data_IF_146985165519
#
_entry.id   IF_146985165519
#
_cell.length_a   1.000
_cell.length_b   1.000
_cell.length_c   1.000
_cell.angle_alpha   90.00
_cell.angle_beta   90.00
_cell.angle_gamma   90.00
#
_symmetry.space_group_name_H-M   'P 1'
#
loop_
_entity.id
_entity.type
_entity.pdbx_description
1 polymer ?
#
# COMPACT_ATOMS: atom_id res chain seq x y z
N UNK A 1 -3.00 12.56 -1.06
CA UNK A 1 -3.37 11.59 -2.22
C UNK A 1 -2.61 11.86 -3.62
N UNK A 2 -2.32 10.30 -3.77
CA UNK A 2 -1.39 10.33 -4.93
C UNK A 2 -2.25 10.10 -6.26
N UNK A 3 -1.68 10.61 -7.61
CA UNK A 3 -2.64 10.96 -9.14
C UNK A 3 -1.91 9.37 -9.67
N UNK A 4 -2.67 9.45 -10.56
CA UNK A 4 -2.53 8.69 -11.71
C UNK A 4 -1.10 7.60 -12.19
N UNK A 5 -0.13 8.99 -12.27
CA UNK A 5 1.11 8.63 -12.82
C UNK A 5 1.99 9.29 -11.35
N UNK A 6 3.73 9.13 -11.13
CA UNK A 6 4.38 9.61 -10.41
C UNK A 6 4.41 11.17 -10.43
N UNK A 7 3.92 11.71 -9.28
CA UNK A 7 4.38 13.32 -8.86
C UNK A 7 5.46 13.30 -7.89
N UNK A 8 6.01 14.43 -8.52
CA UNK A 8 7.12 15.34 -7.34
C UNK A 8 7.16 16.55 -6.84
N UNK A 9 6.82 16.52 -5.54
CA UNK A 9 7.46 18.30 -5.29
C UNK A 9 8.46 18.32 -4.80
N UNK A 10 8.78 19.64 -4.43
CA UNK A 10 10.15 20.22 -3.32
C UNK A 10 10.86 19.34 -2.91
N UNK A 11 10.10 18.49 -2.34
CA UNK A 11 10.50 17.49 -1.08
C UNK A 11 10.34 16.24 -1.34
N UNK A 12 9.58 15.58 -1.66
CA UNK A 12 8.75 14.35 -1.63
C UNK A 12 8.40 13.91 -3.47
N UNK A 13 8.64 12.67 -3.65
CA UNK A 13 7.87 12.16 -5.10
C UNK A 13 6.79 10.84 -3.77
N UNK A 14 5.48 11.11 -4.37
CA UNK A 14 4.39 10.43 -4.52
C UNK A 14 4.46 9.10 -5.96
N UNK A 15 4.13 8.06 -5.13
CA UNK A 15 3.98 6.83 -6.30
C UNK A 15 2.39 6.96 -6.73
N UNK A 16 2.50 6.96 -8.50
CA UNK A 16 1.00 6.66 -8.66
C UNK A 16 0.59 5.98 -8.91
N UNK A 17 -0.82 5.70 -8.82
CA UNK A 17 -1.78 4.77 -8.50
C UNK A 17 -1.50 3.50 -9.58
N UNK A 18 -1.22 3.95 -10.78
CA UNK A 18 -0.64 3.12 -12.09
C UNK A 18 0.23 2.21 -11.69
N UNK A 19 1.31 2.30 -10.93
CA UNK A 19 2.03 1.24 -10.42
C UNK A 19 1.69 0.10 -9.44
N UNK A 20 0.26 0.16 -8.42
CA UNK A 20 -0.01 -1.20 -8.34
C UNK A 20 -0.59 -2.17 -8.85
N UNK A 21 -0.01 -3.52 -8.78
CA UNK A 21 -0.36 -4.40 -9.40
C UNK A 21 -1.89 -4.34 -9.68
N UNK A 22 -1.85 -5.07 -10.76
CA UNK A 22 -3.45 -5.57 -11.63
C UNK A 22 -4.37 -4.01 -11.62
N UNK A 23 -3.55 -2.86 -11.10
CA UNK A 23 -4.20 -1.61 -11.62
C UNK A 23 -4.37 -1.17 -13.31
N UNK A 24 -5.77 -1.35 -13.97
CA UNK A 24 -6.35 -1.30 -15.29
C UNK A 24 -7.31 0.54 -15.07
N UNK A 25 -6.93 0.65 -16.63
CA UNK A 25 -7.46 2.07 -17.36
C UNK A 25 -9.06 2.15 -16.58
N UNK A 26 -9.45 1.69 -16.54
CA UNK A 26 -11.33 1.15 -15.87
C UNK A 26 -11.57 1.72 -14.35
N UNK A 27 -10.81 1.08 -13.95
CA UNK A 27 -10.59 0.98 -12.30
C UNK A 27 -9.63 2.44 -11.80
N UNK A 28 -8.19 3.04 -12.71
CA UNK A 28 -8.06 4.36 -12.75
C UNK A 28 -8.92 5.79 -12.63
N UNK A 29 -9.89 5.15 -13.99
CA UNK A 29 -10.95 6.22 -14.10
C UNK A 29 -11.87 6.56 -13.33
N UNK A 30 -12.47 5.28 -12.84
CA UNK A 30 -13.64 5.09 -11.93
C UNK A 30 -13.21 5.46 -10.84
N UNK A 31 -11.70 5.38 -10.27
CA UNK A 31 -11.11 5.70 -8.60
C UNK A 31 -11.34 7.59 -8.86
N UNK A 32 -10.85 8.21 -9.95
CA UNK A 32 -10.53 9.54 -10.65
C UNK A 32 -11.79 10.49 -10.00
N UNK A 33 -12.81 9.24 -11.00
CA UNK A 33 -14.11 10.15 -10.98
C UNK A 33 -15.14 10.71 -9.48
N UNK A 34 -14.93 9.12 -8.92
CA UNK A 34 -15.18 9.28 -7.58
C UNK A 34 -14.37 10.21 -6.61
N UNK A 35 -13.31 10.35 -7.15
CA UNK A 35 -12.50 11.64 -6.27
C UNK A 35 -12.82 13.32 -6.59
N UNK A 36 -13.70 13.17 -7.98
CA UNK A 36 -13.89 14.21 -8.52
C UNK A 36 -15.20 15.08 -7.56
N UNK A 37 -16.32 13.51 -6.89
CA UNK A 37 -17.49 14.14 -6.18
C UNK A 37 -17.10 14.74 -4.86
N UNK A 38 -16.28 13.79 -4.15
CA UNK A 38 -15.75 13.93 -2.79
C UNK A 38 -14.50 13.02 -2.83
N UNK A 39 -13.58 13.54 -1.65
CA UNK A 39 -12.49 12.34 -0.68
C UNK A 39 -12.85 11.54 -0.16
N UNK A 40 -12.52 10.47 -0.39
CA UNK A 40 -12.77 9.14 0.57
C UNK A 40 -12.29 9.22 1.53
N UNK A 41 -13.46 8.92 3.18
CA UNK A 41 -13.54 8.82 4.36
C UNK A 41 -13.23 7.71 4.64
N UNK A 42 -13.10 6.40 3.95
CA UNK A 42 -12.82 4.78 4.88
C UNK A 42 -12.66 4.15 3.22
N UNK A 43 -12.24 2.97 3.78
CA UNK A 43 -11.70 1.86 2.58
C UNK A 43 -13.25 1.69 2.75
N UNK A 44 -14.25 1.57 3.44
CA UNK A 44 -15.45 1.07 3.03
C UNK A 44 -16.04 2.12 1.90
N UNK A 45 -15.67 3.14 1.83
CA UNK A 45 -16.42 4.30 0.98
C UNK A 45 -15.80 4.49 0.10
N UNK A 46 -14.46 3.70 -0.28
CA UNK A 46 -13.84 3.67 -1.61
C UNK A 46 -14.28 2.47 -2.16
N UNK A 47 -14.48 1.45 -1.89
CA UNK A 47 -15.07 0.11 -2.55
C UNK A 47 -16.58 0.26 -3.12
N UNK A 48 -17.27 1.40 -2.04
CA UNK A 48 -18.73 1.48 -2.56
C UNK A 48 -18.78 2.19 -3.57
N UNK A 49 -18.22 3.41 -3.96
CA UNK A 49 -17.89 4.42 -4.63
C UNK A 49 -17.34 4.21 -6.11
N UNK A 50 -16.33 3.23 -6.33
CA UNK A 50 -15.45 2.81 -7.41
C UNK A 50 -16.17 1.46 -7.97
N UNK A 51 -15.79 0.80 -9.15
CA UNK A 51 -15.66 -0.12 -9.76
C UNK A 51 -14.55 -1.16 -9.04
N UNK A 52 -13.45 -0.63 -8.73
CA UNK A 52 -12.03 -1.74 -8.74
C UNK A 52 -12.50 -2.71 -7.70
N UNK A 53 -12.28 -3.94 -8.56
CA UNK A 53 -12.16 -5.40 -7.78
C UNK A 53 -11.58 -5.29 -6.75
N UNK A 54 -11.65 -6.64 -6.17
CA UNK A 54 -11.22 -7.09 -4.54
C UNK A 54 -9.61 -6.85 -4.45
N UNK A 55 -8.95 -7.80 -5.47
CA UNK A 55 -7.59 -8.53 -5.61
C UNK A 55 -6.86 -6.62 -6.33
N UNK A 56 -7.63 -5.53 -6.69
CA UNK A 56 -6.65 -4.75 -6.80
C UNK A 56 -6.79 -3.39 -5.69
N UNK A 57 -8.15 -4.01 -5.01
CA UNK A 57 -8.02 -2.97 -3.70
C UNK A 57 -6.98 -4.01 -2.72
N UNK A 58 -7.10 -5.24 -2.69
CA UNK A 58 -6.05 -5.54 -1.85
C UNK A 58 -4.52 -5.10 -2.27
N UNK A 59 -4.09 -4.67 -3.33
CA UNK A 59 -3.17 -4.52 -3.75
C UNK A 59 -2.82 -3.26 -3.13
N UNK A 60 -3.53 -2.43 -3.52
CA UNK A 60 -4.04 -0.90 -2.56
C UNK A 60 -3.76 -0.69 -1.05
N UNK A 61 -4.54 -1.75 -0.72
CA UNK A 61 -3.91 -1.45 1.06
C UNK A 61 -2.74 -2.53 0.66
N UNK A 62 -2.22 -3.36 0.55
CA UNK A 62 -1.00 -3.54 0.66
C UNK A 62 0.30 -2.71 0.38
N UNK A 63 0.06 -1.60 -0.99
CA UNK A 63 0.71 -0.17 -1.60
C UNK A 63 1.04 0.90 -0.53
N UNK A 64 -0.19 0.55 0.74
CA UNK A 64 -0.23 1.78 1.45
C UNK A 64 -0.99 2.78 1.02
N UNK A 65 -1.93 2.61 0.35
CA UNK A 65 -2.65 3.64 -0.40
C UNK A 65 -4.31 4.29 0.62
N UNK A 66 -4.17 3.14 1.80
CA UNK A 66 -5.12 3.59 2.88
C UNK A 66 -4.33 3.65 3.82
N UNK A 67 -3.46 3.81 3.93
CA UNK A 67 -2.47 4.00 5.56
C UNK A 67 -2.92 4.83 6.12
N UNK A 68 -3.60 6.38 5.67
CA UNK A 68 -4.27 7.62 6.21
C UNK A 68 -5.82 6.75 7.11
N UNK A 69 -6.30 6.19 6.59
CA UNK A 69 -7.07 5.71 7.30
C UNK A 69 -7.37 4.70 8.70
N UNK A 70 -6.12 3.81 7.98
CA UNK A 70 -5.97 2.89 9.56
C UNK A 70 -4.19 1.78 8.85
N UNK A 71 -2.83 2.85 9.86
CA UNK A 71 -2.09 1.79 9.82
C UNK A 71 -2.05 0.42 9.97
N UNK A 72 -3.20 -0.44 10.00
CA UNK A 72 -3.22 -1.47 10.58
C UNK A 72 -3.40 -2.29 8.84
N UNK A 73 -2.42 -2.39 7.78
CA UNK A 73 -2.84 -3.26 6.99
C UNK A 73 -3.53 -4.66 6.99
N UNK A 74 -3.20 -5.46 7.87
CA UNK A 74 -3.39 -6.86 8.11
C UNK A 74 -5.15 -6.84 8.71
N UNK A 75 -5.13 -5.47 9.62
CA UNK A 75 -6.60 -5.32 9.60
C UNK A 75 -8.05 -4.90 8.63
N UNK A 76 -7.33 -4.04 7.79
CA UNK A 76 -8.10 -3.65 6.44
C UNK A 76 -7.77 -4.63 5.48
N UNK A 77 -7.22 -5.60 5.35
CA UNK A 77 -7.43 -6.80 4.51
C UNK A 77 -8.42 -7.87 5.05
N UNK A 78 -8.23 -7.97 6.04
CA UNK A 78 -9.40 -9.12 7.25
C UNK A 78 -10.99 -8.32 6.85
N UNK A 79 -11.08 -7.53 6.25
CA UNK A 79 -12.47 -6.79 6.57
C UNK A 79 -12.96 -6.86 5.02
N UNK A 80 -12.09 -6.48 3.99
CA UNK A 80 -12.26 -6.15 2.71
C UNK A 80 -12.78 -7.32 1.97
N UNK A 81 -13.06 -8.47 2.55
CA UNK A 81 -14.27 -9.87 1.86
C UNK A 81 -15.15 -9.28 1.87
N UNK A 82 -15.86 -8.75 3.03
CA UNK A 82 -16.79 -8.72 3.71
C UNK A 82 -17.79 -7.23 3.37
N UNK A 83 -16.50 -6.16 2.80
CA UNK A 83 -17.21 -4.90 2.00
C UNK A 83 -17.72 -5.31 0.67
N UNK A 84 -16.95 -6.25 -0.11
CA UNK A 84 -17.08 -6.49 -1.55
C UNK A 84 -18.65 -7.50 -1.62
N UNK A 85 -18.51 -8.21 -0.50
CA UNK A 85 -19.87 -8.91 -0.15
C UNK A 85 -21.08 -8.08 0.13
N UNK A 86 -20.69 -7.09 0.94
CA UNK A 86 -22.09 -6.37 1.34
C UNK A 86 -22.93 -5.29 -0.07
N UNK A 87 -21.38 -4.79 -0.60
CA UNK A 87 -21.77 -4.09 -1.90
C UNK A 87 -22.72 -4.70 -2.57
N UNK A 88 -22.57 -6.42 -2.77
CA UNK A 88 -23.53 -6.92 -3.47
C UNK A 88 -24.30 -7.79 -3.06
N UNK A 89 -25.66 -6.52 -2.50
CA UNK A 89 -26.41 -6.69 -1.60
C UNK A 89 -26.73 -7.87 -0.30
N UNK A 90 -25.81 -8.28 0.08
CA UNK A 90 -25.70 -9.30 1.47
C UNK A 90 -26.04 -8.41 2.39
N UNK A 91 -27.36 -8.80 3.52
CA UNK A 91 -27.73 -8.01 4.21
C UNK A 91 -26.98 -8.54 5.84
N UNK A 92 -25.40 -8.70 5.73
CA UNK A 92 -25.04 -9.16 7.03
C UNK A 92 -23.85 -7.80 7.35
N UNK A 93 -24.79 -7.08 8.36
CA UNK A 93 -24.46 -5.42 9.16
C UNK A 93 -23.66 -6.32 10.30
N UNK A 94 -22.65 -7.02 10.21
CA UNK A 94 -21.46 -6.84 11.40
C UNK A 94 -20.75 -5.67 10.80
N UNK A 95 -20.78 -4.43 11.53
CA UNK A 95 -19.58 -3.37 11.64
C UNK A 95 -18.31 -4.02 12.21
N UNK A 96 -17.34 -3.89 11.76
CA UNK A 96 -16.06 -4.13 12.14
C UNK A 96 -15.85 -4.16 14.01
N UNK A 97 -15.67 -4.79 14.47
CA UNK A 97 -15.01 -4.85 15.37
C UNK A 97 -13.53 -4.42 14.97
N UNK A 98 -12.64 -3.53 15.44
CA UNK A 98 -11.59 -3.27 15.79
C UNK A 98 -10.78 -4.06 16.49
N UNK A 99 -10.75 -5.33 15.87
CA UNK A 99 -10.05 -6.74 16.47
C UNK A 99 -8.35 -6.46 16.80
N UNK A 100 -8.29 -7.00 18.28
CA UNK A 100 -7.31 -6.82 18.75
C UNK A 100 -5.72 -7.57 17.73
N UNK A 101 -5.85 -7.01 16.17
CA UNK A 101 -4.62 -8.27 15.68
C UNK A 101 -4.18 -7.07 15.37
N UNK A 102 -2.37 -7.52 16.03
CA UNK A 102 -1.31 -6.64 15.83
C UNK A 102 -1.16 -6.87 13.60
N UNK A 103 -0.84 -5.87 13.49
CA UNK A 103 -0.37 -5.49 12.08
C UNK A 103 1.09 -6.44 11.40
N UNK A 104 1.44 -6.55 10.16
CA UNK A 104 2.50 -6.96 10.15
C UNK A 104 4.03 -6.55 10.96
N UNK A 105 4.49 -7.36 10.77
CA UNK A 105 6.07 -7.00 11.24
C UNK A 105 6.39 -6.21 10.21
N UNK A 106 8.00 -5.61 10.13
CA UNK A 106 8.27 -4.53 9.09
C UNK A 106 8.87 -4.85 8.41
N UNK A 107 9.57 -6.05 8.41
CA UNK A 107 9.68 -6.79 6.81
C UNK A 107 8.83 -7.67 6.31
N UNK A 108 8.16 -8.21 7.00
CA UNK A 108 6.57 -8.27 6.11
C UNK A 108 6.04 -7.79 5.53
N UNK A 109 6.03 -6.41 6.21
CA UNK A 109 5.16 -5.03 5.79
C UNK A 109 5.90 -4.78 4.47
N UNK A 110 6.83 -4.80 4.50
CA UNK A 110 7.84 -4.52 3.29
C UNK A 110 8.06 -5.11 2.20
N UNK A 111 8.13 -6.59 2.41
CA UNK A 111 8.09 -7.39 1.52
C UNK A 111 6.74 -7.94 0.86
N UNK A 112 5.75 -7.26 1.54
CA UNK A 112 4.41 -7.15 0.40
C UNK A 112 4.16 -5.96 -0.14
N UNK A 113 4.40 -4.70 0.30
CA UNK A 113 4.35 -3.62 -0.11
C UNK A 113 5.31 -3.58 -1.75
N UNK A 114 6.61 -4.30 -1.36
CA UNK A 114 7.16 -4.39 -2.23
C UNK A 114 6.47 -5.51 -3.63
N UNK A 115 6.14 -6.32 -3.40
CA UNK A 115 5.06 -7.51 -3.77
C UNK A 115 3.90 -6.81 -4.93
N UNK A 116 3.28 -5.07 -4.77
CA UNK A 116 2.55 -4.63 -5.07
C UNK A 116 3.11 -3.64 -6.03
N UNK A 117 4.03 -3.05 -5.58
CA UNK A 117 4.45 -2.01 -5.98
C UNK A 117 6.07 -2.16 -7.22
N UNK A 118 6.63 -3.02 -6.70
CA UNK A 118 7.73 -3.57 -7.13
C UNK A 118 8.74 -2.58 -6.90
N UNK A 119 8.45 -1.29 -6.00
CA UNK A 119 9.33 -0.54 -5.29
C UNK A 119 8.94 -0.14 -3.80
N UNK A 120 9.56 0.36 -3.09
CA UNK A 120 9.69 0.93 -1.70
C UNK A 120 9.74 2.65 -1.28
N UNK A 121 9.41 2.80 -0.58
CA UNK A 121 9.67 4.49 -0.38
C UNK A 121 10.40 4.46 0.94
N UNK A 122 10.30 3.23 1.90
CA UNK A 122 10.93 3.58 3.45
C UNK A 122 12.23 2.64 3.53
N UNK A 123 12.83 2.07 2.04
CA UNK A 123 14.24 1.88 2.72
C UNK A 123 14.48 0.54 1.98
N UNK A 124 15.48 -0.09 2.01
CA UNK A 124 16.40 -1.49 1.28
C UNK A 124 15.75 -2.88 2.18
N UNK A 125 15.44 -3.90 1.94
CA UNK A 125 15.32 -4.75 2.46
C UNK A 125 17.17 -5.35 2.94
N UNK A 126 18.05 -5.15 2.91
CA UNK A 126 19.22 -5.15 3.28
C UNK A 126 19.27 -4.83 4.79
N UNK A 127 18.61 -3.55 4.92
CA UNK A 127 18.18 -2.60 6.33
C UNK A 127 17.80 -3.48 7.25
N UNK A 128 16.72 -4.72 7.24
CA UNK A 128 16.34 -5.64 8.22
C UNK A 128 17.62 -6.87 8.63
N UNK A 129 18.69 -6.99 7.19
CA UNK A 129 19.57 -7.93 7.93
C UNK A 129 20.55 -7.30 7.94
N UNK A 130 20.67 -6.14 8.25
CA UNK A 130 22.44 -5.61 8.20
C UNK A 130 22.13 -5.84 9.92
N UNK A 131 21.88 -5.98 10.76
CA UNK A 131 22.75 -6.16 11.92
C UNK A 131 22.74 -7.60 12.44
N UNK A 132 22.51 -8.53 11.15
CA UNK A 132 23.12 -9.96 11.74
C UNK A 132 23.94 -10.37 10.44
N UNK A 133 24.40 -9.34 9.36
CA UNK A 133 25.85 -9.65 9.01
C UNK A 133 27.33 -9.24 9.26
N UNK A 134 28.31 -10.11 9.17
CA UNK A 134 29.46 -9.66 9.79
C UNK A 134 29.78 -7.97 9.39
N UNK A 135 31.05 -7.54 10.22
CA UNK A 135 31.20 -6.09 10.42
C UNK A 135 31.99 -6.05 9.00
N UNK A 136 32.73 -6.79 8.52
CA UNK A 136 33.44 -6.62 7.14
C UNK A 136 32.93 -6.82 5.52
N UNK A 137 31.08 -6.71 5.82
CA UNK A 137 30.32 -6.59 4.90
C UNK A 137 30.15 -4.92 4.36
N UNK A 138 30.56 -4.63 3.71
CA UNK A 138 30.54 -3.12 3.50
C UNK A 138 29.36 -2.24 3.00
N UNK A 139 29.10 -1.10 3.53
CA UNK A 139 28.00 -1.22 2.33
C UNK A 139 28.07 0.09 1.27
N UNK A 140 27.52 0.27 0.24
CA UNK A 140 27.73 0.93 -1.16
C UNK A 140 28.21 2.55 -0.17
N UNK A 141 27.71 2.78 0.37
CA UNK A 141 28.38 4.32 1.22
C UNK A 141 29.76 4.23 1.55
N UNK A 142 30.16 3.31 1.95
CA UNK A 142 31.33 2.74 2.36
C UNK A 142 32.17 2.43 1.42
N UNK A 143 31.99 1.74 0.68
CA UNK A 143 32.80 1.41 -0.68
C UNK A 143 33.46 2.73 -1.05
N UNK A 144 32.59 3.82 -0.85
CA UNK A 144 33.19 5.00 -1.52
C UNK A 144 34.47 5.70 -1.50
N UNK A 145 34.70 4.76 0.11
CA UNK A 145 36.73 4.84 0.44
C UNK A 145 37.36 3.97 -0.07
N UNK A 146 36.66 2.93 -0.52
CA UNK A 146 37.98 1.76 -0.98
C UNK A 146 38.08 2.08 -2.43
N UNK A 147 38.25 3.24 -2.61
CA UNK A 147 39.27 3.36 -4.19
C UNK A 147 40.42 3.48 -3.82
N UNK A 148 41.16 2.92 -4.10
CA UNK A 148 42.95 2.59 -4.22
C UNK A 148 43.39 2.02 -2.97
N UNK A 149 43.89 0.88 -3.08
CA UNK A 149 44.92 0.50 -2.91
C UNK A 149 45.22 -0.67 -3.59
#
# INVERSE_FOLDING_TARGET
PSDVEFTADDSSIRIGLKQVKGMEKTFLDSITSARKERSFSSVQDFVYRTSVNKDVAENLILGGAFDWFSPNRRALLWNLPKLYQNKQGSLFLETPTLDTMADFPPCDRWVKEYAVLSLTAQGHIMEFYRPRLPKGVLTSKVSSYCKES
#
